data_IF_554755487310
#
_entry.id   IF_554755487310
#
_cell.length_a   1.000
_cell.length_b   1.000
_cell.length_c   1.000
_cell.angle_alpha   90.00
_cell.angle_beta   90.00
_cell.angle_gamma   90.00
#
_symmetry.space_group_name_H-M   'P 1'
#
loop_
_entity.id
_entity.type
_entity.pdbx_description
1 polymer ?
#
# COMPACT_ATOMS: atom_id res chain seq x y z
N UNK A 1 -28.58 25.21 20.02
CA UNK A 1 -27.92 24.17 20.90
C UNK A 1 -28.14 22.74 20.45
N UNK A 2 -27.07 22.72 19.83
CA UNK A 2 -26.71 21.19 19.13
C UNK A 2 -25.94 20.74 18.13
N UNK A 3 -24.60 20.72 19.29
CA UNK A 3 -23.12 20.22 18.93
C UNK A 3 -23.06 19.41 17.74
N UNK A 4 -22.81 20.06 16.94
CA UNK A 4 -22.34 19.20 15.74
C UNK A 4 -21.02 18.78 16.18
N UNK A 5 -20.69 17.51 16.61
CA UNK A 5 -19.63 16.91 17.25
C UNK A 5 -18.78 16.33 15.72
N UNK A 6 -18.26 16.70 14.88
CA UNK A 6 -17.36 16.29 13.86
C UNK A 6 -16.18 16.24 14.75
N UNK A 7 -16.04 14.95 13.65
CA UNK A 7 -14.54 13.62 14.56
C UNK A 7 -13.64 14.34 13.66
N UNK A 8 -12.80 14.85 14.23
CA UNK A 8 -11.47 15.46 14.32
C UNK A 8 -10.87 14.61 13.19
N UNK A 9 -10.00 15.54 12.07
CA UNK A 9 -9.69 14.67 11.21
C UNK A 9 -8.43 13.83 10.71
N UNK A 10 -8.09 13.51 11.91
CA UNK A 10 -6.28 13.11 12.30
C UNK A 10 -6.35 12.13 12.55
N UNK A 11 -7.72 10.81 12.52
CA UNK A 11 -7.67 9.80 12.93
C UNK A 11 -8.15 8.66 11.35
N UNK A 12 -7.88 8.71 10.70
CA UNK A 12 -8.19 7.91 9.29
C UNK A 12 -6.97 7.59 8.42
N UNK A 13 -6.23 6.88 9.28
CA UNK A 13 -5.63 5.45 8.65
C UNK A 13 -6.05 4.15 7.77
N UNK A 14 -5.80 4.07 6.47
CA UNK A 14 -5.50 2.68 5.92
C UNK A 14 -6.73 1.62 5.74
N UNK A 15 -7.59 2.08 4.65
CA UNK A 15 -8.43 1.03 3.63
C UNK A 15 -8.69 0.23 3.28
N UNK A 16 -9.77 -0.07 4.28
CA UNK A 16 -11.37 -0.25 4.56
C UNK A 16 -11.60 0.87 5.53
N UNK A 17 -10.90 1.34 6.68
CA UNK A 17 -11.84 2.33 7.20
C UNK A 17 -11.90 4.11 6.53
N UNK A 18 -10.75 4.28 5.44
CA UNK A 18 -11.17 5.60 4.17
C UNK A 18 -12.65 5.65 3.55
N UNK A 19 -13.18 4.14 4.01
CA UNK A 19 -14.80 4.28 3.70
C UNK A 19 -15.94 4.67 5.11
N UNK A 20 -15.59 4.11 5.52
CA UNK A 20 -16.26 4.43 6.84
C UNK A 20 -15.85 6.10 7.22
N UNK A 21 -14.69 6.70 7.06
CA UNK A 21 -14.52 8.11 7.47
C UNK A 21 -14.98 8.85 5.93
N UNK A 22 -15.46 8.77 5.12
CA UNK A 22 -15.79 9.33 4.08
C UNK A 22 -17.13 8.58 3.64
N UNK A 23 -17.83 8.23 4.66
CA UNK A 23 -19.39 8.06 4.30
C UNK A 23 -20.39 9.25 4.93
N UNK A 24 -19.61 10.39 5.48
CA UNK A 24 -19.96 11.63 5.34
C UNK A 24 -20.09 12.78 4.34
N UNK A 25 -18.96 12.04 3.35
CA UNK A 25 -18.50 12.83 2.63
C UNK A 25 -18.73 13.03 1.29
N UNK A 26 -19.69 11.53 1.04
CA UNK A 26 -20.79 11.66 0.00
C UNK A 26 -19.85 10.68 -1.59
N UNK A 27 -20.55 10.06 -2.23
CA UNK A 27 -19.80 9.03 -3.02
C UNK A 27 -18.59 9.09 -3.98
N UNK A 28 -18.22 10.67 -4.39
CA UNK A 28 -17.16 10.75 -5.05
C UNK A 28 -16.12 10.92 -4.39
N UNK A 29 -15.74 11.50 -3.33
CA UNK A 29 -14.51 11.17 -2.63
C UNK A 29 -13.90 9.72 -2.32
N UNK A 30 -14.98 8.73 -2.14
CA UNK A 30 -15.10 7.69 -2.20
C UNK A 30 -14.51 7.22 -3.38
N UNK A 31 -14.74 7.00 -4.66
CA UNK A 31 -14.90 6.70 -5.81
C UNK A 31 -13.51 7.10 -6.31
N UNK A 32 -13.09 8.40 -6.14
CA UNK A 32 -11.23 9.16 -6.35
C UNK A 32 -10.51 8.07 -5.56
N UNK A 33 -10.69 7.98 -4.18
CA UNK A 33 -9.75 7.06 -3.45
C UNK A 33 -9.65 6.04 -3.44
N UNK A 34 -10.90 5.49 -3.70
CA UNK A 34 -10.75 4.19 -4.06
C UNK A 34 -10.41 3.94 -5.28
N UNK A 35 -10.53 4.13 -6.40
CA UNK A 35 -10.00 4.44 -7.58
C UNK A 35 -8.33 4.67 -7.87
N UNK A 36 -7.96 5.14 -6.93
CA UNK A 36 -6.69 5.93 -6.91
C UNK A 36 -5.64 4.64 -6.29
N UNK A 37 -6.60 4.05 -4.75
CA UNK A 37 -5.94 2.99 -4.69
C UNK A 37 -6.35 1.85 -5.62
N UNK A 38 -6.90 1.79 -6.37
CA UNK A 38 -6.86 0.62 -7.09
C UNK A 38 -5.91 0.61 -8.50
N UNK A 39 -5.81 1.48 -8.73
CA UNK A 39 -4.93 1.85 -9.92
C UNK A 39 -3.54 1.15 -9.38
N UNK A 40 -2.85 1.07 -8.16
CA UNK A 40 -1.62 0.61 -7.87
C UNK A 40 -1.54 -1.09 -8.50
N UNK A 41 -2.44 -1.51 -8.64
CA UNK A 41 -2.32 -2.44 -8.75
C UNK A 41 -2.23 -3.34 -10.63
N UNK A 42 -2.25 -1.78 -11.49
CA UNK A 42 -2.19 -2.03 -12.95
C UNK A 42 -0.74 -2.29 -13.15
N UNK A 43 0.36 -0.94 -12.50
CA UNK A 43 1.69 -1.67 -12.55
C UNK A 43 2.40 -2.75 -12.33
N UNK A 44 2.07 -3.07 -10.96
CA UNK A 44 2.23 -4.07 -10.17
C UNK A 44 1.91 -5.40 -10.85
N UNK A 45 1.10 -5.42 -11.44
CA UNK A 45 0.45 -6.60 -12.32
C UNK A 45 0.46 -6.74 -13.92
N UNK A 46 1.28 -5.44 -13.87
CA UNK A 46 2.47 -5.21 -15.10
C UNK A 46 3.55 -6.17 -15.16
N UNK A 47 4.22 -5.76 -14.39
CA UNK A 47 5.77 -6.44 -13.61
C UNK A 47 5.36 -7.70 -13.39
N UNK A 48 4.93 -8.03 -12.90
CA UNK A 48 4.18 -9.34 -12.10
C UNK A 48 4.02 -10.35 -13.45
N UNK A 49 3.53 -9.64 -14.17
CA UNK A 49 3.24 -10.64 -15.50
C UNK A 49 3.82 -10.81 -16.29
N UNK A 50 5.06 -9.69 -16.23
CA UNK A 50 6.69 -9.76 -16.81
C UNK A 50 7.19 -11.16 -16.49
N UNK A 51 7.48 -11.05 -14.77
CA UNK A 51 8.23 -12.18 -14.04
C UNK A 51 7.98 -13.60 -14.40
N UNK A 52 6.75 -13.54 -13.92
CA UNK A 52 6.43 -14.96 -14.47
C UNK A 52 5.83 -15.25 -15.81
N UNK A 53 5.83 -15.01 -16.83
CA UNK A 53 5.26 -15.08 -18.05
C UNK A 53 5.65 -16.21 -19.05
N UNK A 54 6.94 -17.53 -18.01
CA UNK A 54 6.85 -18.70 -18.82
C UNK A 54 5.83 -19.65 -18.32
N UNK A 55 5.17 -19.09 -16.72
CA UNK A 55 4.45 -19.67 -16.04
C UNK A 55 2.86 -20.28 -16.68
N UNK A 56 2.32 -21.66 -16.13
CA UNK A 56 0.56 -21.86 -16.74
C UNK A 56 -0.25 -20.76 -16.33
N UNK A 57 -1.33 -20.53 -17.16
CA UNK A 57 -2.27 -19.32 -17.06
C UNK A 57 -2.73 -19.76 -15.50
N UNK A 58 -3.45 -21.05 -14.99
CA UNK A 58 -3.66 -21.08 -13.17
C UNK A 58 -2.85 -20.63 -12.38
N UNK A 59 -1.29 -20.59 -12.46
CA UNK A 59 -0.47 -20.17 -11.65
C UNK A 59 -0.63 -18.76 -11.52
N UNK A 60 -0.80 -18.10 -12.83
CA UNK A 60 -0.65 -16.69 -12.67
C UNK A 60 -1.86 -15.74 -12.09
N UNK A 61 -2.72 -16.10 -12.37
CA UNK A 61 -3.93 -15.73 -11.95
C UNK A 61 -3.82 -16.30 -10.53
N UNK A 62 -3.71 -17.65 -10.05
CA UNK A 62 -3.81 -17.22 -8.65
C UNK A 62 -2.69 -16.12 -7.96
N UNK A 63 -1.38 -16.44 -8.38
CA UNK A 63 -0.77 -14.82 -8.29
C UNK A 63 -1.02 -13.79 -7.99
N UNK A 64 -1.63 -13.51 -9.17
CA UNK A 64 -2.52 -12.12 -9.49
C UNK A 64 -3.36 -11.94 -8.56
N UNK A 65 -4.33 -13.30 -7.78
CA UNK A 65 -5.18 -12.94 -6.68
C UNK A 65 -4.76 -12.41 -4.98
N UNK A 66 -3.65 -12.55 -5.17
CA UNK A 66 -2.75 -12.33 -3.68
C UNK A 66 -1.70 -11.15 -4.18
N UNK A 67 -1.99 -10.65 -4.73
CA UNK A 67 -1.30 -9.20 -5.00
C UNK A 67 -1.60 -8.33 -4.19
N UNK A 68 -0.46 -7.69 -3.38
CA UNK A 68 -0.73 -6.65 -2.21
C UNK A 68 1.02 -6.44 -2.48
N UNK A 69 1.28 -5.18 -2.04
CA UNK A 69 2.11 -4.04 -2.16
C UNK A 69 3.50 -4.83 -1.64
N UNK A 70 3.30 -5.27 -0.40
CA UNK A 70 3.96 -6.45 0.82
C UNK A 70 4.63 -7.16 -0.07
N UNK A 71 3.73 -8.50 -0.43
CA UNK A 71 4.21 -9.33 -1.42
C UNK A 71 4.58 -9.44 -2.66
N UNK A 72 4.22 -8.43 -3.39
CA UNK A 72 4.95 -7.65 -4.45
C UNK A 72 6.78 -7.32 -4.41
N UNK A 73 6.96 -6.24 -3.42
CA UNK A 73 7.98 -6.01 -2.31
C UNK A 73 9.04 -6.94 -2.53
N UNK A 74 8.53 -7.89 -1.84
CA UNK A 74 9.62 -8.95 -1.74
C UNK A 74 9.60 -9.85 -2.72
N UNK A 75 8.90 -10.26 -3.34
CA UNK A 75 8.72 -10.77 -4.55
C UNK A 75 9.97 -10.11 -6.20
N UNK A 76 9.87 -9.12 -5.95
CA UNK A 76 10.55 -8.23 -6.98
C UNK A 76 12.27 -8.09 -6.26
N UNK A 77 12.44 -8.03 -5.15
CA UNK A 77 13.44 -8.20 -3.95
C UNK A 77 14.09 -9.35 -4.44
N UNK A 78 13.63 -10.38 -4.41
CA UNK A 78 14.01 -11.47 -4.94
C UNK A 78 14.35 -12.10 -5.87
N UNK A 79 13.44 -11.93 -6.97
CA UNK A 79 13.65 -11.46 -8.38
C UNK A 79 15.08 -10.90 -8.88
N UNK A 80 15.23 -9.98 -8.21
CA UNK A 80 16.47 -9.29 -8.03
C UNK A 80 17.91 -9.77 -7.69
N UNK A 81 17.87 -10.70 -6.24
CA UNK A 81 18.72 -11.85 -6.20
C UNK A 81 19.36 -12.82 -7.10
N UNK A 82 18.08 -12.64 -8.26
CA UNK A 82 18.37 -14.38 -8.64
C UNK A 82 17.14 -15.90 -8.15
N UNK A 83 16.69 -15.48 -7.45
CA UNK A 83 15.68 -16.41 -6.55
C UNK A 83 15.04 -17.73 -8.18
N UNK A 84 15.53 -18.34 -7.58
CA UNK A 84 15.29 -19.90 -8.72
C UNK A 84 14.07 -20.09 -8.64
N UNK A 85 13.20 -20.25 -8.15
CA UNK A 85 11.77 -20.35 -7.92
C UNK A 85 10.77 -19.08 -7.28
N UNK A 86 10.56 -18.35 -8.18
CA UNK A 86 9.89 -17.09 -7.71
C UNK A 86 8.57 -17.53 -7.34
N UNK A 87 8.21 -18.25 -8.11
CA UNK A 87 6.63 -18.90 -7.72
C UNK A 87 6.76 -19.69 -6.27
N UNK A 88 7.39 -20.70 -5.62
CA UNK A 88 7.13 -21.16 -4.64
C UNK A 88 7.70 -19.86 -3.73
N UNK A 89 8.37 -18.88 -3.44
CA UNK A 89 9.45 -18.07 -2.76
C UNK A 89 7.74 -16.92 -2.78
N UNK A 90 6.91 -16.95 -3.78
CA UNK A 90 5.92 -15.52 -3.47
C UNK A 90 4.51 -16.02 -3.23
N UNK A 91 4.30 -17.58 -3.15
CA UNK A 91 3.57 -18.20 -2.45
C UNK A 91 3.77 -18.41 -1.36
N UNK A 92 4.70 -18.84 -0.75
CA UNK A 92 5.51 -18.98 0.77
C UNK A 92 5.37 -17.44 1.44
N UNK A 93 5.50 -16.49 0.99
CA UNK A 93 5.25 -15.01 1.29
C UNK A 93 3.63 -14.44 1.06
N UNK A 94 3.15 -15.11 0.56
CA UNK A 94 1.22 -14.61 0.57
C UNK A 94 0.88 -14.81 1.51
N UNK A 95 1.15 -16.94 1.94
CA UNK A 95 0.80 -17.75 2.99
C UNK A 95 1.14 -16.76 4.15
N UNK A 96 2.47 -17.02 4.87
CA UNK A 96 3.00 -15.95 5.58
C UNK A 96 2.16 -15.03 5.41
N UNK A 97 1.88 -13.69 5.06
CA UNK A 97 1.27 -12.70 5.28
C UNK A 97 -0.27 -12.82 5.41
N UNK A 98 -1.08 -13.65 4.66
CA UNK A 98 -2.06 -14.13 5.36
C UNK A 98 -3.07 -14.97 6.72
N UNK A 99 -1.86 -15.79 6.97
CA UNK A 99 -1.49 -16.61 8.34
C UNK A 99 -1.42 -15.47 9.30
N UNK A 100 -0.56 -14.35 9.43
CA UNK A 100 -0.50 -13.53 10.14
C UNK A 100 -1.78 -12.35 9.84
N UNK A 101 -2.37 -12.17 9.32
CA UNK A 101 -3.35 -11.26 9.02
C UNK A 101 -4.83 -11.90 9.44
N UNK A 102 -4.68 -13.23 9.42
CA UNK A 102 -5.96 -14.43 9.94
C UNK A 102 -5.79 -14.29 11.73
N UNK A 103 -4.43 -14.65 12.26
CA UNK A 103 -3.78 -14.40 13.62
C UNK A 103 -3.96 -13.71 14.18
N UNK A 104 -3.94 -11.93 13.58
CA UNK A 104 -3.65 -10.77 13.98
C UNK A 104 -5.56 -10.25 13.93
N UNK A 105 -6.26 -10.50 13.23
CA UNK A 105 -7.93 -10.43 13.54
C UNK A 105 -8.39 -11.64 14.30
N UNK A 106 -8.22 -12.78 14.69
CA UNK A 106 -8.63 -13.19 15.83
C UNK A 106 -7.92 -12.41 16.90
N UNK A 107 -6.65 -12.26 17.10
CA UNK A 107 -6.23 -12.06 18.46
C UNK A 107 -6.49 -10.09 18.58
N UNK A 108 -7.04 -9.03 17.89
CA UNK A 108 -7.96 -8.26 17.73
C UNK A 108 -9.22 -8.26 17.74
N UNK A 109 -9.78 -9.31 17.69
CA UNK A 109 -11.35 -9.73 18.20
C UNK A 109 -11.15 -10.05 20.05
N UNK A 110 -10.48 -10.80 20.29
CA UNK A 110 -10.24 -11.34 21.63
C UNK A 110 -10.18 -10.19 22.41
N UNK A 111 -8.33 -9.19 21.84
CA UNK A 111 -8.29 -8.58 23.36
C UNK A 111 -8.71 -6.77 22.33
N UNK A 112 -9.00 -6.68 21.71
CA UNK A 112 -9.18 -5.29 21.20
C UNK A 112 -10.37 -4.59 21.90
N UNK A 113 -10.99 -5.03 22.61
CA UNK A 113 -11.97 -3.98 23.90
C UNK A 113 -11.03 -3.44 24.73
N UNK A 114 -10.32 -4.50 25.29
CA UNK A 114 -9.14 -3.46 26.15
C UNK A 114 -8.33 -3.01 25.50
N UNK A 115 -7.80 -2.75 24.40
CA UNK A 115 -6.74 -1.89 23.90
C UNK A 115 -7.28 -0.50 23.05
N UNK A 116 -6.65 0.78 23.62
CA UNK A 116 -6.38 2.32 23.48
C UNK A 116 -5.83 1.64 22.16
N UNK A 117 -6.22 1.99 20.48
CA UNK A 117 -5.53 1.88 19.40
C UNK A 117 -4.29 3.33 19.38
N UNK A 118 -4.86 4.21 19.47
CA UNK A 118 -4.52 5.41 19.86
C UNK A 118 -3.39 5.96 20.36
N UNK A 119 -3.14 5.03 21.75
CA UNK A 119 -1.84 5.05 22.90
C UNK A 119 -1.03 3.91 22.51
N UNK A 120 -1.40 3.54 21.55
CA UNK A 120 -0.19 2.21 20.67
C UNK A 120 0.43 2.77 19.42
N UNK A 121 -0.07 3.68 19.32
CA UNK A 121 0.20 4.18 17.77
C UNK A 121 0.07 4.08 16.35
N UNK A 122 -1.11 3.35 16.51
CA UNK A 122 -1.72 2.32 15.46
C UNK A 122 -2.00 3.18 13.98
N UNK A 123 -2.29 4.43 14.58
CA UNK A 123 -2.08 5.44 13.42
C UNK A 123 -1.14 5.59 12.26
N UNK A 124 0.22 5.55 13.27
CA UNK A 124 1.68 5.51 12.89
C UNK A 124 2.35 4.29 12.01
N UNK A 125 1.46 3.36 12.81
CA UNK A 125 2.48 1.84 12.65
C UNK A 125 2.12 1.28 11.23
N UNK A 126 1.03 1.84 10.31
CA UNK A 126 1.21 1.44 8.64
C UNK A 126 2.09 2.05 8.08
N UNK A 127 2.42 3.62 8.48
CA UNK A 127 3.16 4.33 7.71
C UNK A 127 4.91 3.95 7.88
N UNK A 128 4.75 3.30 9.18
CA UNK A 128 6.10 2.68 9.51
C UNK A 128 6.07 1.48 8.71
N UNK A 129 4.99 0.47 8.67
CA UNK A 129 4.95 -0.97 7.99
C UNK A 129 5.70 -0.33 6.21
N UNK A 130 5.02 0.49 5.92
CA UNK A 130 5.59 1.44 4.43
C UNK A 130 6.57 1.34 4.35
N UNK A 131 7.52 2.08 5.23
CA UNK A 131 9.05 2.72 5.66
C UNK A 131 9.94 1.50 5.18
N UNK A 132 9.41 0.82 6.66
CA UNK A 132 10.03 -1.12 6.81
C UNK A 132 9.97 -1.55 5.15
N UNK A 133 8.98 -1.39 4.52
CA UNK A 133 9.06 -2.28 3.40
C UNK A 133 9.68 -1.62 1.88
N UNK A 134 9.68 -0.29 2.08
CA UNK A 134 10.62 0.24 1.22
C UNK A 134 12.00 0.29 1.24
N UNK A 135 12.57 -0.20 2.43
CA UNK A 135 14.12 -0.08 2.61
C UNK A 135 14.68 -1.14 1.73
N UNK A 136 14.34 -2.33 1.52
CA UNK A 136 14.89 -2.92 1.02
C UNK A 136 14.62 -3.18 -0.78
N UNK A 137 14.04 -2.29 -1.05
CA UNK A 137 13.62 -1.81 -2.66
C UNK A 137 14.59 -0.92 -2.62
N UNK A 138 14.99 -0.08 -2.08
CA UNK A 138 16.40 1.23 -2.38
C UNK A 138 17.47 0.27 -2.08
N UNK A 139 17.82 0.73 -3.27
CA UNK A 139 19.36 -0.03 -3.69
C UNK A 139 20.06 0.50 -4.32
N UNK A 140 19.98 2.46 -5.04
CA UNK A 140 20.44 2.74 -5.68
C UNK A 140 19.88 4.84 -5.25
N UNK A 141 20.58 5.35 -5.06
CA UNK A 141 20.98 6.76 -4.65
C UNK A 141 19.20 7.60 -5.31
N UNK A 142 18.88 7.12 -6.73
CA UNK A 142 17.94 7.56 -7.44
C UNK A 142 16.67 7.60 -6.59
N UNK A 143 16.53 6.07 -5.98
CA UNK A 143 15.30 5.46 -5.61
C UNK A 143 15.31 6.19 -4.24
N UNK A 144 16.68 6.80 -3.56
CA UNK A 144 16.18 7.75 -2.28
C UNK A 144 15.48 8.71 -2.56
N UNK A 145 16.28 9.37 -4.09
CA UNK A 145 15.73 10.68 -4.37
C UNK A 145 14.52 10.66 -4.83
N UNK A 146 13.51 9.27 -5.46
CA UNK A 146 12.20 9.06 -5.42
C UNK A 146 11.24 9.19 -4.34
N UNK A 147 12.23 8.29 -3.39
CA UNK A 147 10.77 8.53 -2.29
C UNK A 147 10.95 9.81 -1.40
N UNK A 148 12.10 10.71 -1.59
CA UNK A 148 12.03 11.72 -1.07
C UNK A 148 11.27 13.10 -1.55
N UNK A 149 11.37 12.75 -2.71
CA UNK A 149 10.51 13.73 -3.81
C UNK A 149 9.15 13.61 -3.61
N UNK A 150 8.76 11.90 -3.29
CA UNK A 150 7.11 11.33 -3.32
C UNK A 150 7.05 11.76 -1.95
N UNK A 151 7.36 11.66 -0.83
CA UNK A 151 6.81 12.27 0.31
C UNK A 151 6.93 13.59 0.41
N UNK A 152 7.86 14.32 -0.29
CA UNK A 152 7.69 15.75 -0.13
C UNK A 152 6.32 16.00 -1.29
N UNK A 153 6.17 15.76 -2.22
CA UNK A 153 4.65 15.70 -2.62
C UNK A 153 3.33 15.50 -2.57
N UNK A 154 3.39 14.40 -1.31
CA UNK A 154 2.70 14.14 -0.50
C UNK A 154 2.20 14.97 0.72
N UNK A 155 3.14 16.13 0.76
CA UNK A 155 3.09 16.65 2.19
C UNK A 155 2.68 18.31 1.48
N UNK A 156 3.39 18.65 0.11
CA UNK A 156 2.88 20.00 -0.21
C UNK A 156 1.54 19.20 -0.61
N UNK A 157 0.72 18.26 -1.21
CA UNK A 157 -0.74 18.47 -1.42
C UNK A 157 -1.80 17.84 -0.69
N UNK A 158 -0.86 17.66 0.96
CA UNK A 158 -1.97 18.03 1.86
C UNK A 158 -2.28 19.13 1.98
N UNK A 159 -1.42 20.24 1.86
CA UNK A 159 -1.84 21.84 1.87
C UNK A 159 -2.73 22.36 1.01
N UNK A 160 -2.71 21.68 -0.05
CA UNK A 160 -4.05 22.01 -1.08
C UNK A 160 -5.26 21.63 -1.55
N UNK A 161 -4.65 19.72 -1.19
CA UNK A 161 -6.08 18.72 -1.65
C UNK A 161 -6.55 17.85 -1.10
N UNK A 162 -7.95 17.84 -0.76
CA UNK A 162 -8.77 16.73 0.25
C UNK A 162 -7.92 15.69 0.40
N UNK A 163 -8.18 14.70 1.08
CA UNK A 163 -7.64 13.61 1.52
C UNK A 163 -7.64 12.55 0.80
N UNK A 164 -8.49 12.44 -0.22
CA UNK A 164 -9.32 11.89 -1.23
C UNK A 164 -8.19 11.71 -2.23
N UNK A 165 -7.73 12.96 -2.36
CA UNK A 165 -7.06 13.30 -3.69
C UNK A 165 -5.41 13.07 -3.59
N UNK A 166 -4.98 13.02 -1.95
CA UNK A 166 -3.61 13.43 -2.01
C UNK A 166 -2.87 12.02 -2.20
N UNK A 167 -3.17 10.72 -1.84
CA UNK A 167 -2.64 9.57 -2.13
C UNK A 167 -2.48 9.40 -4.15
N UNK A 168 -3.75 9.72 -4.76
CA UNK A 168 -3.67 9.24 -5.88
C UNK A 168 -2.41 10.48 -6.75
N UNK A 169 -2.62 11.41 -6.33
CA UNK A 169 -1.71 12.48 -6.69
C UNK A 169 -0.41 12.27 -6.49
N UNK A 170 0.39 12.26 -5.37
CA UNK A 170 1.40 11.32 -4.66
C UNK A 170 2.09 9.95 -6.19
N UNK A 171 0.88 9.18 -5.77
CA UNK A 171 1.23 8.48 -6.55
C UNK A 171 1.25 8.81 -8.50
N UNK A 172 0.58 9.25 -8.75
CA UNK A 172 1.01 9.75 -10.24
C UNK A 172 1.76 10.77 -9.96
N UNK A 173 2.63 11.35 -9.27
CA UNK A 173 3.94 12.32 -9.42
C UNK A 173 5.42 11.09 -9.48
N UNK A 174 5.03 10.14 -8.81
CA UNK A 174 6.09 9.18 -8.27
C UNK A 174 6.18 8.27 -9.26
N UNK A 175 4.97 8.17 -10.63
CA UNK A 175 5.29 7.64 -11.73
C UNK A 175 5.50 7.93 -12.89
N UNK A 176 5.17 9.67 -12.99
CA UNK A 176 5.60 10.09 -13.93
C UNK A 176 7.15 10.66 -13.76
N UNK A 177 7.87 10.63 -12.04
CA UNK A 177 9.54 10.46 -11.97
C UNK A 177 9.68 9.28 -12.31
N UNK A 178 9.47 8.08 -11.97
CA UNK A 178 10.26 7.06 -12.51
C UNK A 178 10.10 6.72 -13.78
N UNK A 179 9.26 7.43 -14.61
CA UNK A 179 8.89 6.92 -16.04
C UNK A 179 10.58 7.49 -16.78
N UNK A 180 11.22 8.71 -15.94
CA UNK A 180 11.95 9.29 -16.73
C UNK A 180 13.36 9.12 -15.89
N UNK A 181 13.46 8.44 -15.08
CA UNK A 181 14.25 7.89 -14.25
C UNK A 181 15.71 7.06 -14.82
N UNK A 182 16.62 7.15 -15.99
CA UNK A 182 17.24 5.85 -16.35
C UNK A 182 16.53 4.87 -15.68
N UNK A 183 17.14 3.33 -16.43
CA UNK A 183 17.46 1.95 -16.35
C UNK A 183 19.20 1.87 -16.01
N UNK A 184 19.88 2.14 -14.89
CA UNK A 184 21.48 1.56 -14.88
C UNK A 184 21.59 0.47 -14.38
#
# INVERSE_FOLDING_TARGET
MGDGAGIPAHRVGSCPFTLVGLAGAGIVPILVATTGLALRHVPMSATLSELIRGRPRPTRLAMAWVLVDETFGLTLAAAGRGESDLVAYKSAADLMLYAGWVVGTVAGVLVGEGVDPAAWGAEVFFALLFLGLSAPLIRTRWEVAVVVISVGAVFAAAEFLPAAWQITAAATVAAGIGAVVPDE
#
